data_IF_601769786985
#
_entry.id   IF_601769786985
#
_cell.length_a   1.000
_cell.length_b   1.000
_cell.length_c   1.000
_cell.angle_alpha   90.00
_cell.angle_beta   90.00
_cell.angle_gamma   90.00
#
_symmetry.space_group_name_H-M   'P 1'
#
loop_
_entity.id
_entity.type
_entity.pdbx_description
1 polymer ?
#
# COMPACT_ATOMS: atom_id res chain seq x y z
N UNK A 1 24.72 5.85 -12.03
CA UNK A 1 24.48 5.65 -10.13
C UNK A 1 24.67 3.79 -10.36
N UNK A 2 25.17 3.46 -9.43
CA UNK A 2 26.01 1.79 -9.63
C UNK A 2 24.75 1.22 -8.54
N UNK A 3 24.75 -0.20 -8.96
CA UNK A 3 23.79 -1.07 -8.55
C UNK A 3 23.53 -1.16 -6.91
N UNK A 4 24.52 -1.09 -6.22
CA UNK A 4 25.15 -1.08 -4.65
C UNK A 4 24.43 0.40 -4.16
N UNK A 5 23.94 1.57 -4.95
CA UNK A 5 23.52 2.44 -4.28
C UNK A 5 22.01 2.51 -3.80
N UNK A 6 21.63 1.85 -4.90
CA UNK A 6 20.02 1.57 -5.10
C UNK A 6 19.97 0.47 -3.70
N UNK A 7 20.91 -0.60 -3.73
CA UNK A 7 20.19 -1.76 -2.81
C UNK A 7 20.90 -1.56 -1.50
N UNK A 8 21.37 -0.29 -1.06
CA UNK A 8 21.62 0.17 0.20
C UNK A 8 20.66 0.74 0.45
N UNK A 9 19.96 2.05 0.14
CA UNK A 9 18.38 2.62 0.15
C UNK A 9 17.59 1.85 0.18
N UNK A 10 17.31 1.26 -0.65
CA UNK A 10 15.95 0.00 -0.71
C UNK A 10 16.17 -0.81 0.64
N UNK A 11 17.45 -1.36 1.48
CA UNK A 11 17.59 -1.83 2.69
C UNK A 11 17.09 -0.91 3.74
N UNK A 12 17.96 0.09 4.11
CA UNK A 12 17.51 1.23 4.62
C UNK A 12 16.07 1.89 5.08
N UNK A 13 15.00 1.95 3.42
CA UNK A 13 13.64 1.81 3.19
C UNK A 13 12.93 0.71 4.22
N UNK A 14 13.43 -0.43 3.77
CA UNK A 14 12.87 -1.90 4.25
C UNK A 14 12.82 -1.93 5.40
N UNK A 15 13.71 -1.37 6.46
CA UNK A 15 14.57 -1.27 7.61
C UNK A 15 13.50 -0.94 8.52
N UNK A 16 12.88 0.54 8.00
CA UNK A 16 12.30 1.58 8.34
C UNK A 16 11.23 0.97 8.34
N UNK A 17 10.37 0.26 7.29
CA UNK A 17 9.14 -0.04 7.22
C UNK A 17 8.71 -0.54 8.40
N UNK A 18 9.37 -2.09 8.07
CA UNK A 18 9.69 -3.20 9.48
C UNK A 18 9.24 -2.36 11.15
N UNK A 19 10.34 -1.31 11.56
CA UNK A 19 10.47 -0.33 12.04
C UNK A 19 8.73 0.25 12.42
N UNK A 20 8.30 0.34 11.60
CA UNK A 20 7.04 1.18 11.50
C UNK A 20 5.74 0.16 11.90
N UNK A 21 5.91 -1.04 11.32
CA UNK A 21 4.91 -2.37 11.17
C UNK A 21 3.93 -2.72 12.54
N UNK A 22 5.26 -1.96 14.32
CA UNK A 22 4.72 -2.96 14.85
C UNK A 22 3.58 -1.89 15.50
N UNK A 23 3.59 -0.83 14.97
CA UNK A 23 3.00 0.53 15.68
C UNK A 23 1.67 0.91 15.12
N UNK A 24 1.16 -0.50 13.87
CA UNK A 24 0.14 -0.51 12.93
C UNK A 24 -1.10 -1.24 12.95
N UNK A 25 -1.93 -1.01 13.70
CA UNK A 25 -3.35 -2.07 13.55
C UNK A 25 -4.34 -1.63 13.02
N UNK A 26 -4.83 -3.09 12.19
CA UNK A 26 -4.51 -4.52 11.90
C UNK A 26 -2.96 -4.54 11.21
N UNK A 27 -2.83 -5.43 11.65
CA UNK A 27 -1.40 -6.25 10.67
C UNK A 27 -1.16 -5.21 9.22
N UNK A 28 -0.31 -4.35 9.00
CA UNK A 28 0.11 -3.83 7.72
C UNK A 28 0.68 -4.94 6.61
N UNK A 29 0.18 -5.09 5.40
CA UNK A 29 0.73 -6.04 4.33
C UNK A 29 1.52 -5.00 3.03
N UNK A 30 2.90 -5.15 3.36
CA UNK A 30 3.44 -4.66 2.48
C UNK A 30 3.21 -4.56 1.02
N UNK A 31 2.85 -4.04 -0.20
CA UNK A 31 2.95 -3.68 -0.88
C UNK A 31 3.86 -2.68 -2.08
N UNK A 32 3.51 -3.41 -3.17
CA UNK A 32 4.10 -2.19 -4.47
C UNK A 32 2.56 -2.29 -5.03
N UNK A 33 2.66 -0.84 -5.89
CA UNK A 33 1.36 -0.25 -6.56
C UNK A 33 1.74 0.28 -7.48
N UNK A 34 1.10 -0.15 -9.03
CA UNK A 34 0.88 0.26 -10.17
C UNK A 34 -0.25 1.01 -10.05
N UNK A 35 0.37 2.26 -10.83
CA UNK A 35 -0.83 3.50 -10.62
C UNK A 35 -0.45 4.19 -11.68
N UNK A 36 -1.09 4.46 -12.88
CA UNK A 36 -0.72 5.55 -13.95
C UNK A 36 0.56 5.29 -14.47
N UNK A 37 1.19 4.53 -14.90
CA UNK A 37 2.32 4.08 -15.39
C UNK A 37 3.18 4.59 -14.24
N UNK A 38 2.98 4.98 -13.22
CA UNK A 38 4.22 4.90 -12.05
C UNK A 38 4.13 3.98 -10.80
N UNK A 39 5.31 3.80 -10.49
CA UNK A 39 5.22 2.80 -9.40
C UNK A 39 5.27 3.62 -7.80
N UNK A 40 4.57 2.80 -7.29
CA UNK A 40 4.64 3.30 -5.81
C UNK A 40 4.70 2.57 -4.31
N UNK A 41 5.11 2.37 -3.50
CA UNK A 41 5.85 1.86 -2.26
C UNK A 41 4.54 2.37 -1.29
N UNK A 42 3.87 1.18 -0.64
CA UNK A 42 3.21 1.43 0.69
C UNK A 42 2.93 0.01 1.18
N UNK A 43 1.72 -0.01 1.99
CA UNK A 43 1.31 -0.95 2.63
C UNK A 43 -0.59 -0.87 2.68
N UNK A 44 -0.79 -1.74 2.61
CA UNK A 44 -2.78 -1.84 2.74
C UNK A 44 -2.70 -3.02 4.81
N UNK A 45 -3.46 -2.43 4.83
CA UNK A 45 -4.51 -2.83 6.20
C UNK A 45 -5.76 -3.25 5.33
N UNK A 46 -6.56 -4.28 5.80
CA UNK A 46 -7.44 -4.79 5.70
C UNK A 46 -8.72 -4.11 7.05
N UNK A 47 -9.31 -3.66 7.04
CA UNK A 47 -10.01 -2.49 8.35
C UNK A 47 -10.98 -2.79 8.57
N UNK A 48 -11.75 -3.63 7.99
CA UNK A 48 -13.05 -4.04 8.49
C UNK A 48 -13.43 -5.72 8.29
N UNK A 49 -12.36 -6.60 8.61
CA UNK A 49 -12.70 -8.03 7.89
C UNK A 49 -13.79 -8.88 8.60
N UNK A 50 -14.31 -8.48 9.59
CA UNK A 50 -16.04 -9.07 10.08
C UNK A 50 -17.00 -8.75 8.14
N UNK A 51 -16.72 -7.41 7.99
CA UNK A 51 -17.88 -7.55 7.03
C UNK A 51 -17.47 -7.60 5.16
N UNK A 52 -16.23 -7.44 5.03
CA UNK A 52 -15.51 -7.45 3.91
C UNK A 52 -13.88 -7.50 4.43
N UNK A 53 -13.36 -8.50 3.81
CA UNK A 53 -12.19 -8.84 3.40
C UNK A 53 -11.04 -7.43 2.26
N UNK A 54 -12.23 -7.17 1.14
CA UNK A 54 -11.94 -6.61 0.40
C UNK A 54 -11.82 -4.90 0.91
N UNK A 55 -12.19 -4.38 1.86
CA UNK A 55 -12.21 -3.07 2.02
C UNK A 55 -10.61 -3.14 2.71
N UNK A 56 -9.65 -1.97 2.19
CA UNK A 56 -8.12 -2.15 2.78
C UNK A 56 -8.48 -0.30 3.14
N UNK A 57 -7.09 0.04 4.38
CA UNK A 57 -6.73 1.08 3.75
C UNK A 57 -4.93 1.04 3.19
N UNK A 58 -4.91 1.89 2.04
CA UNK A 58 -3.92 1.72 1.68
C UNK A 58 -3.07 3.22 1.62
N UNK A 59 -2.24 2.88 2.47
CA UNK A 59 -1.58 4.38 2.44
C UNK A 59 0.33 3.66 2.03
N UNK A 60 0.39 4.82 1.02
CA UNK A 60 1.32 4.75 -0.08
C UNK A 60 3.00 6.02 -0.12
N UNK A 61 3.61 5.84 -0.49
CA UNK A 61 4.84 6.95 -0.83
C UNK A 61 4.14 8.50 -1.71
N UNK A 62 4.89 9.02 -1.35
CA UNK A 62 4.14 10.48 -1.75
C UNK A 62 4.54 10.73 -2.93
N UNK A 63 5.68 10.35 -3.64
CA UNK A 63 6.11 9.91 -4.87
C UNK A 63 6.64 8.71 -5.16
N UNK A 64 6.63 8.42 -6.63
CA UNK A 64 7.07 7.19 -7.21
C UNK A 64 8.64 6.92 -7.01
N UNK A 65 7.95 5.37 -6.90
CA UNK A 65 9.86 4.70 -7.13
C UNK A 65 10.63 5.54 -8.57
N UNK A 66 11.91 5.36 -8.55
CA UNK A 66 12.45 5.24 -9.17
C UNK A 66 13.05 4.11 -9.83
N UNK A 67 13.26 3.77 -11.19
CA UNK A 67 13.20 2.24 -11.46
C UNK A 67 14.36 1.45 -10.73
N UNK A 68 15.72 1.91 -10.61
CA UNK A 68 17.02 1.14 -10.16
C UNK A 68 16.69 1.21 -8.85
N UNK A 69 15.54 1.97 -7.48
CA UNK A 69 14.98 1.85 -6.30
C UNK A 69 14.08 0.38 -6.17
N UNK A 70 12.88 0.34 -7.38
CA UNK A 70 12.50 -0.58 -7.47
C UNK A 70 12.57 -1.94 -7.43
N UNK A 71 13.94 -1.61 -8.50
CA UNK A 71 14.75 -3.63 -8.98
C UNK A 71 15.16 -3.80 -7.59
N UNK A 72 15.74 -2.92 -7.13
CA UNK A 72 16.02 -3.26 -5.36
C UNK A 72 15.15 -3.69 -4.53
N UNK A 73 14.57 -2.93 -4.18
CA UNK A 73 13.16 -3.61 -3.49
C UNK A 73 13.01 -4.72 -3.68
N UNK A 74 12.66 -5.29 -5.15
CA UNK A 74 11.97 -6.21 -5.33
C UNK A 74 12.79 -7.57 -4.82
N UNK A 75 13.91 -7.34 -5.27
CA UNK A 75 15.30 -8.08 -5.41
C UNK A 75 15.58 -8.53 -4.10
N UNK A 76 15.00 -7.73 -2.98
CA UNK A 76 15.42 -7.82 -1.82
C UNK A 76 13.94 -8.69 -0.98
N UNK A 77 12.34 -8.11 -1.17
CA UNK A 77 11.65 -8.31 -0.49
C UNK A 77 10.77 -8.90 -1.47
N UNK A 78 10.92 -10.36 -1.88
CA UNK A 78 10.52 -11.44 -3.29
C UNK A 78 8.49 -11.46 -2.64
N UNK A 79 8.31 -11.72 -1.61
CA UNK A 79 6.86 -11.83 -1.41
C UNK A 79 5.98 -10.67 -1.18
N UNK A 80 6.64 -9.81 -1.47
CA UNK A 80 6.21 -8.00 -1.90
C UNK A 80 5.05 -8.25 -2.11
N UNK A 81 3.87 -7.81 -1.66
CA UNK A 81 1.96 -8.13 -2.83
C UNK A 81 2.74 -6.74 -4.03
N UNK A 82 2.20 -7.14 -4.94
CA UNK A 82 2.55 -6.28 -6.63
C UNK A 82 0.67 -5.93 -6.70
N UNK A 83 0.80 -4.83 -6.37
CA UNK A 83 -1.18 -4.31 -6.94
C UNK A 83 -1.15 -3.45 -8.27
N UNK A 84 -2.30 -3.98 -8.34
CA UNK A 84 -2.72 -2.26 -10.01
C UNK A 84 -4.07 -1.93 -9.47
N UNK A 85 -3.72 -0.47 -9.49
CA UNK A 85 -4.81 0.52 -9.32
C UNK A 85 -4.96 0.75 -10.28
N UNK A 86 -6.74 1.21 -10.51
CA UNK A 86 -7.11 1.43 -11.85
C UNK A 86 -6.91 3.15 -11.71
N UNK A 87 -7.18 3.40 -13.48
CA UNK A 87 -6.63 4.68 -13.88
C UNK A 87 -7.61 5.99 -13.23
N UNK A 88 -9.06 5.42 -13.05
CA UNK A 88 -10.10 6.36 -12.34
C UNK A 88 -9.78 6.78 -11.06
N UNK A 89 -8.91 6.32 -10.40
CA UNK A 89 -8.84 6.19 -8.61
C UNK A 89 -7.79 7.60 -8.77
N UNK A 90 -8.20 8.51 -7.90
CA UNK A 90 -7.55 9.46 -7.23
C UNK A 90 -6.63 9.24 -6.22
N UNK A 91 -5.30 8.83 -6.26
CA UNK A 91 -4.68 8.34 -5.57
C UNK A 91 -3.30 9.51 -5.33
N UNK A 92 -3.84 10.82 -5.10
CA UNK A 92 -2.66 11.97 -4.76
C UNK A 92 -2.31 11.98 -3.78
N UNK A 93 -3.18 11.89 -2.55
CA UNK A 93 -2.78 11.92 -1.67
C UNK A 93 -2.08 9.91 -0.82
N UNK A 94 -1.59 10.21 0.44
CA UNK A 94 -1.26 8.92 0.71
C UNK A 94 -1.49 7.89 1.10
N UNK A 95 -2.76 8.40 2.15
CA UNK A 95 -3.88 7.27 3.06
C UNK A 95 -5.41 7.48 1.61
N UNK A 96 -5.59 5.94 1.78
CA UNK A 96 -7.00 6.26 1.08
C UNK A 96 -7.73 4.85 1.40
N UNK A 97 -8.84 4.61 1.43
CA UNK A 97 -10.14 3.59 1.84
C UNK A 97 -10.69 3.34 0.46
N UNK A 98 -10.18 2.32 0.02
CA UNK A 98 -10.19 1.47 -1.14
C UNK A 98 -11.01 -0.26 -1.13
N UNK A 99 -11.37 -0.37 -2.45
CA UNK A 99 -11.67 -2.26 -2.82
C UNK A 99 -10.80 -2.53 -3.47
N UNK A 100 -9.56 -3.81 -2.30
CA UNK A 100 -9.21 -4.68 -3.43
C UNK A 100 -9.97 -5.88 -3.82
N UNK A 101 -9.28 -6.13 -4.56
CA UNK A 101 -10.13 -7.33 -5.82
C UNK A 101 -8.51 -8.32 -6.25
N UNK A 102 -8.43 -9.04 -5.63
CA UNK A 102 -6.84 -9.88 -5.87
C UNK A 102 -5.92 -9.24 -5.89
N UNK A 103 -5.25 -8.77 -7.30
CA UNK A 103 -3.85 -7.90 -7.04
C UNK A 103 -4.52 -6.15 -7.36
N UNK A 104 -5.95 -6.01 -7.56
CA UNK A 104 -6.23 -4.82 -7.78
C UNK A 104 -7.10 -3.88 -7.29
N UNK A 105 -6.91 -2.53 -7.19
CA UNK A 105 -7.37 -1.79 -6.25
C UNK A 105 -8.62 -0.99 -7.10
N UNK A 106 -9.40 -1.03 -6.65
CA UNK A 106 -10.57 -0.04 -6.89
C UNK A 106 -11.69 0.95 -6.31
N UNK A 107 -12.45 1.49 -6.79
CA UNK A 107 -13.61 2.36 -6.04
C UNK A 107 -14.59 1.04 -4.87
N UNK A 108 -14.96 1.64 -3.72
CA UNK A 108 -15.90 0.86 -2.90
C UNK A 108 -17.08 0.50 -3.54
N UNK A 109 -17.90 -0.46 -3.63
CA UNK A 109 -18.86 -0.76 -3.79
C UNK A 109 -19.75 0.54 -3.31
N UNK A 110 -20.91 1.14 -3.80
CA UNK A 110 -21.98 2.05 -2.97
C UNK A 110 -22.38 1.35 -1.48
N UNK A 111 -22.65 0.02 -1.08
CA UNK A 111 -22.48 -0.34 -0.13
C UNK A 111 -21.37 -0.87 0.96
N UNK A 112 -20.26 -0.90 0.45
CA UNK A 112 -19.05 -0.44 1.26
C UNK A 112 -18.93 0.70 1.80
N UNK A 113 -18.84 1.81 0.80
CA UNK A 113 -19.17 3.18 0.58
C UNK A 113 -20.28 3.71 2.20
N UNK A 114 -21.19 2.99 1.67
CA UNK A 114 -22.48 3.38 3.25
C UNK A 114 -21.75 2.85 4.01
N UNK A 115 -20.94 1.70 4.47
CA UNK A 115 -21.11 0.95 5.46
C UNK A 115 -19.77 1.81 6.76
N UNK A 116 -18.82 2.27 5.38
CA UNK A 116 -17.53 2.57 5.90
C UNK A 116 -17.86 4.50 6.25
N UNK A 117 -19.08 4.79 5.77
CA UNK A 117 -19.09 5.75 6.19
C UNK A 117 -19.47 6.18 7.49
N UNK A 118 -20.57 4.97 8.02
CA UNK A 118 -21.26 5.01 9.08
C UNK A 118 -20.51 3.95 10.74
N UNK A 119 -19.61 3.33 10.28
CA UNK A 119 -18.55 2.36 10.88
C UNK A 119 -17.14 2.32 10.80
N UNK A 120 -16.61 4.03 10.24
CA UNK A 120 -15.42 4.07 9.51
C UNK A 120 -14.10 3.47 11.29
N UNK A 121 -13.62 2.45 10.57
CA UNK A 121 -12.52 2.16 12.34
C UNK A 121 -11.94 2.91 12.45
N UNK A 122 -11.30 3.02 13.95
CA UNK A 122 -10.27 3.79 14.31
C UNK A 122 -8.84 3.35 13.76
N UNK A 123 -8.37 3.66 12.68
CA UNK A 123 -6.74 3.38 12.22
C UNK A 123 -5.90 4.07 13.35
N UNK A 124 -5.49 2.98 14.35
CA UNK A 124 -4.19 3.31 15.21
C UNK A 124 -3.07 3.68 15.19
N UNK A 125 -2.63 4.52 14.58
CA UNK A 125 -1.13 4.97 14.81
C UNK A 125 -0.46 5.12 16.13
N UNK A 126 0.20 3.70 16.48
CA UNK A 126 0.66 4.11 17.93
C UNK A 126 2.16 4.56 18.12
#
# INVERSE_FOLDING_TARGET
>A
MTSQYFDNWARILLEKEASMRKYLIPEPISIIISWRNKIYIGHIQIIVQDYSNEIVCLNKSSKPLIDGLYRAIINIDKERLNLVADNILDLTDRQHVLRRLENKLTYMTPEQTRYIAVNMPEIIEL
#
